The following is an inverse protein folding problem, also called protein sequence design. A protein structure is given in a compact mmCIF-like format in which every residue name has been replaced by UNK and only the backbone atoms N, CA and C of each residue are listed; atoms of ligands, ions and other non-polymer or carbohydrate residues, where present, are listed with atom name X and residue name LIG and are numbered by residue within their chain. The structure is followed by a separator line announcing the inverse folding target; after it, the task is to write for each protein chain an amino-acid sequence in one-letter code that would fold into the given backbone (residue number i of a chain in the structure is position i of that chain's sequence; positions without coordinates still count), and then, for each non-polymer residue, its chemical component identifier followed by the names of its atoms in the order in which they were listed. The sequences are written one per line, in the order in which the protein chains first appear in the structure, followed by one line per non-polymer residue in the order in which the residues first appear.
data_IF_058815627533
#
_entry.id   IF_058815627533
#
_cell.length_a   1.000
_cell.length_b   1.000
_cell.length_c   1.000
_cell.angle_alpha   90.00
_cell.angle_beta   90.00
_cell.angle_gamma   90.00
#
_symmetry.space_group_name_H-M   'P 1'
#
loop_
_entity.id
_entity.type
_entity.pdbx_description
1 polymer ?
#
# COMPACT_ATOMS: atom_id res chain seq x y z
N UNK A 1 -23.51 -51.92 24.44
CA UNK A 1 -23.56 -51.35 23.14
C UNK A 1 -23.78 -50.04 22.77
N UNK A 2 -22.66 -49.83 22.18
CA UNK A 2 -22.76 -48.44 20.89
C UNK A 2 -21.97 -47.86 21.65
N UNK A 3 -20.35 -47.23 20.89
CA UNK A 3 -19.50 -45.94 20.87
C UNK A 3 -20.16 -45.27 20.19
N UNK A 4 -20.35 -44.13 20.48
CA UNK A 4 -20.71 -43.12 19.56
C UNK A 4 -19.12 -42.62 19.42
N UNK A 5 -18.59 -42.89 18.32
CA UNK A 5 -17.58 -42.48 17.40
C UNK A 5 -17.92 -40.85 16.66
N UNK A 6 -17.46 -39.87 17.49
CA UNK A 6 -16.73 -38.22 17.36
C UNK A 6 -16.33 -38.23 15.85
N UNK A 7 -16.99 -37.92 14.88
CA UNK A 7 -16.36 -37.78 13.29
C UNK A 7 -15.69 -36.71 13.30
N UNK A 8 -13.99 -36.89 13.22
CA UNK A 8 -13.49 -35.87 13.15
C UNK A 8 -13.42 -34.65 12.18
N UNK A 9 -14.39 -34.33 12.35
CA UNK A 9 -14.27 -32.84 11.20
C UNK A 9 -12.71 -32.58 10.73
N UNK A 10 -12.69 -32.71 9.00
CA UNK A 10 -11.34 -32.46 8.59
C UNK A 10 -11.56 -31.02 8.27
N UNK A 11 -10.96 -29.76 8.99
CA UNK A 11 -10.58 -28.47 8.45
C UNK A 11 -10.33 -28.23 7.36
N UNK A 12 -10.84 -28.13 6.42
CA UNK A 12 -10.99 -27.48 5.28
C UNK A 12 -10.68 -26.25 5.00
N UNK A 13 -9.06 -26.09 4.44
CA UNK A 13 -8.17 -24.28 4.79
C UNK A 13 -9.56 -24.03 3.37
N UNK A 14 -10.21 -23.08 3.94
CA UNK A 14 -11.14 -22.41 3.27
C UNK A 14 -11.30 -20.81 3.44
N UNK A 15 -11.20 -20.25 2.83
CA UNK A 15 -11.33 -18.74 2.42
C UNK A 15 -10.62 -17.50 3.54
N UNK A 16 -9.32 -17.10 3.35
CA UNK A 16 -9.08 -15.66 3.73
C UNK A 16 -9.59 -14.89 3.41
N UNK A 17 -11.17 -14.54 3.55
CA UNK A 17 -11.97 -13.61 3.99
C UNK A 17 -11.12 -12.29 3.85
N UNK A 18 -10.12 -11.37 3.31
CA UNK A 18 -9.38 -10.00 3.91
C UNK A 18 -11.02 -9.38 4.08
N UNK A 19 -10.82 -9.36 5.57
CA UNK A 19 -12.23 -8.59 6.00
C UNK A 19 -11.85 -7.19 5.33
N UNK A 20 -12.07 -6.63 4.52
CA UNK A 20 -12.24 -5.23 3.59
C UNK A 20 -12.79 -4.39 4.68
N UNK A 21 -11.99 -3.56 5.46
CA UNK A 21 -12.65 -2.35 6.47
C UNK A 21 -12.86 -1.00 5.39
N UNK A 22 -14.25 -0.93 5.25
CA UNK A 22 -14.41 0.38 5.11
C UNK A 22 -14.29 1.60 6.07
N UNK A 23 -12.81 2.39 5.48
CA UNK A 23 -11.99 3.19 5.84
C UNK A 23 -10.67 3.90 5.34
N UNK A 24 -10.94 3.87 3.93
CA UNK A 24 -9.93 4.87 2.98
C UNK A 24 -9.76 6.16 3.44
N UNK A 25 -10.49 6.34 3.77
CA UNK A 25 -10.77 8.09 4.17
C UNK A 25 -9.54 8.67 5.42
N UNK A 26 -9.57 7.77 6.29
CA UNK A 26 -8.65 7.78 7.15
C UNK A 26 -7.59 7.22 7.08
N UNK A 27 -6.64 5.96 6.63
CA UNK A 27 -6.02 6.10 6.29
C UNK A 27 -5.24 6.97 5.14
N UNK A 28 -6.10 7.00 4.25
CA UNK A 28 -5.42 8.60 3.18
C UNK A 28 -5.15 9.89 4.01
N UNK A 29 -6.05 9.77 5.40
CA UNK A 29 -5.28 10.97 6.55
C UNK A 29 -4.41 10.49 7.21
N UNK A 30 -4.15 9.88 7.53
CA UNK A 30 -3.02 9.44 8.55
C UNK A 30 -1.88 9.62 7.55
N UNK A 31 -1.80 8.97 6.27
CA UNK A 31 -0.81 8.71 5.33
C UNK A 31 -0.44 10.50 4.82
N UNK A 32 -1.40 11.15 4.90
CA UNK A 32 -1.18 12.74 4.22
C UNK A 32 -1.17 12.16 2.55
N UNK A 33 -2.33 11.72 2.25
CA UNK A 33 -2.41 11.64 0.48
C UNK A 33 -2.87 12.45 -0.07
N UNK A 34 -2.18 13.19 -0.46
CA UNK A 34 -3.24 14.02 -1.92
C UNK A 34 -3.97 13.76 -3.41
N UNK A 35 -4.94 14.61 -3.72
CA UNK A 35 -5.67 14.29 -4.80
C UNK A 35 -5.27 13.34 -5.91
N UNK A 36 -3.80 13.26 -6.12
CA UNK A 36 -3.24 12.58 -7.13
C UNK A 36 -2.95 11.17 -6.84
N UNK A 37 -3.53 10.57 -4.78
CA UNK A 37 -3.07 9.49 -4.63
C UNK A 37 -4.36 9.10 -4.18
N UNK A 38 -4.56 7.32 -4.51
CA UNK A 38 -5.96 6.91 -3.53
C UNK A 38 -5.71 5.38 -3.32
N UNK A 39 -6.91 4.77 -1.88
CA UNK A 39 -6.15 3.41 -1.71
C UNK A 39 -6.99 2.92 -2.39
N UNK A 40 -6.85 2.04 -3.07
CA UNK A 40 -7.71 0.69 -3.68
C UNK A 40 -8.13 -0.46 -3.18
N UNK A 41 -7.28 -1.11 -2.05
CA UNK A 41 -7.66 -1.86 -1.11
C UNK A 41 -7.42 -1.73 0.03
N UNK A 42 -7.79 -2.14 0.86
CA UNK A 42 -7.56 -1.92 2.37
C UNK A 42 -7.80 -3.61 3.04
N UNK A 43 -6.82 -4.04 3.69
CA UNK A 43 -7.32 -5.82 4.25
C UNK A 43 -6.64 -5.71 5.20
N UNK A 44 -7.33 -6.08 6.45
CA UNK A 44 -6.26 -6.55 7.60
C UNK A 44 -6.75 -8.02 7.49
N UNK A 45 -5.36 -8.74 8.10
CA UNK A 45 -4.99 -9.87 8.23
C UNK A 45 -4.97 -10.23 9.45
N UNK A 46 -5.84 -11.06 10.13
CA UNK A 46 -5.88 -11.11 11.81
C UNK A 46 -5.10 -12.02 12.04
N UNK A 47 -4.80 -12.99 11.57
CA UNK A 47 -3.68 -14.05 11.53
C UNK A 47 -2.63 -13.58 12.33
N UNK A 48 -2.11 -12.80 10.69
CA UNK A 48 -0.80 -12.51 10.06
C UNK A 48 -0.45 -11.02 11.72
N UNK A 49 -1.60 -10.87 11.87
CA UNK A 49 -1.65 -9.17 12.80
C UNK A 49 -1.08 -8.01 11.87
N UNK A 50 -1.70 -8.23 10.19
CA UNK A 50 -1.52 -7.54 8.99
C UNK A 50 -1.89 -6.79 8.90
N UNK A 51 -1.90 -4.58 8.47
CA UNK A 51 -2.62 -3.87 7.58
C UNK A 51 -1.72 -3.87 6.34
N UNK A 52 -2.32 -4.76 5.21
CA UNK A 52 -2.13 -4.20 3.78
C UNK A 52 -3.03 -3.45 2.90
N UNK A 53 -2.20 -2.14 2.97
CA UNK A 53 -3.14 -0.91 1.70
C UNK A 53 -2.20 -1.10 0.34
N UNK A 54 -3.35 -1.75 -0.58
CA UNK A 54 -2.77 -1.01 -2.22
C UNK A 54 -3.19 -0.05 -2.61
N UNK A 55 -2.11 1.25 -2.88
CA UNK A 55 -2.45 2.60 -3.24
C UNK A 55 -1.75 3.30 -4.42
N UNK A 56 -2.45 3.91 -4.99
CA UNK A 56 -2.06 4.45 -6.58
C UNK A 56 -2.62 5.57 -6.91
N UNK A 57 -1.97 5.65 -8.09
CA UNK A 57 -2.46 7.14 -8.33
C UNK A 57 -3.43 7.34 -9.41
N UNK A 58 -3.67 8.61 -9.78
CA UNK A 58 -5.18 9.15 -10.47
C UNK A 58 -4.42 9.11 -11.75
N UNK A 59 -5.45 8.19 -12.62
CA UNK A 59 -5.37 8.74 -14.26
C UNK A 59 -5.22 10.19 -14.76
N UNK A 60 -4.48 10.68 -15.27
CA UNK A 60 -4.14 12.15 -15.63
C UNK A 60 -3.99 13.07 -14.74
N UNK A 61 -3.26 12.60 -13.07
CA UNK A 61 -2.93 13.28 -12.12
C UNK A 61 -1.42 14.22 -12.58
N UNK A 62 -1.39 15.47 -12.90
CA UNK A 62 -0.43 16.92 -13.12
C UNK A 62 1.06 15.92 -11.72
N UNK A 63 2.13 15.64 -12.51
CA UNK A 63 3.30 15.70 -11.59
C UNK A 63 4.66 16.57 -11.51
N UNK A 64 5.18 16.90 -10.60
CA UNK A 64 5.97 17.16 -10.25
C UNK A 64 7.13 16.82 -10.62
N UNK A 65 8.21 17.56 -10.82
CA UNK A 65 9.60 16.62 -10.76
C UNK A 65 10.25 16.67 -9.57
N UNK A 66 10.47 15.50 -8.91
CA UNK A 66 11.30 15.74 -7.38
C UNK A 66 12.46 16.02 -7.23
N UNK A 67 12.89 16.29 -7.99
CA UNK A 67 14.30 17.42 -8.00
C UNK A 67 14.33 18.43 -8.05
N UNK A 68 13.51 18.96 -9.42
CA UNK A 68 13.29 20.63 -8.81
C UNK A 68 11.94 21.27 -9.72
N UNK A 69 11.16 20.55 -8.70
CA UNK A 69 9.89 20.94 -8.90
C UNK A 69 9.05 21.39 -10.26
N UNK A 70 9.82 21.47 -11.28
CA UNK A 70 9.40 21.43 -12.38
C UNK A 70 8.39 20.40 -13.09
N UNK A 71 7.18 20.95 -14.19
CA UNK A 71 6.77 19.91 -14.82
C UNK A 71 7.10 18.53 -15.15
N UNK A 72 6.19 17.86 -15.15
CA UNK A 72 6.78 16.41 -15.22
C UNK A 72 5.52 15.41 -16.12
N UNK A 73 6.01 14.60 -17.49
CA UNK A 73 5.43 13.66 -18.01
C UNK A 73 5.09 12.17 -17.09
N UNK A 74 3.77 11.73 -17.01
CA UNK A 74 4.26 10.58 -17.07
C UNK A 74 4.68 9.65 -17.94
N UNK A 75 5.90 8.86 -17.77
CA UNK A 75 6.52 7.77 -19.04
C UNK A 75 6.06 6.26 -18.50
N UNK A 76 5.86 5.79 -17.34
CA UNK A 76 5.48 4.72 -16.61
C UNK A 76 5.35 4.55 -15.26
N UNK A 77 5.26 3.58 -15.02
CA UNK A 77 5.31 3.14 -13.22
C UNK A 77 5.89 2.06 -12.87
N UNK A 78 6.34 2.42 -11.70
CA UNK A 78 6.71 0.75 -10.53
C UNK A 78 6.10 0.55 -9.95
N UNK A 79 6.53 -0.85 -9.75
CA UNK A 79 5.54 -1.15 -8.31
C UNK A 79 6.25 -1.66 -7.52
N UNK A 80 5.70 -0.88 -6.12
CA UNK A 80 7.10 -1.15 -4.82
C UNK A 80 5.97 -1.10 -3.50
N UNK A 81 6.87 -1.77 -2.69
CA UNK A 81 6.14 -2.08 -1.14
C UNK A 81 6.95 -1.36 -0.02
N UNK A 82 6.15 -1.34 0.98
CA UNK A 82 6.72 -0.43 2.22
C UNK A 82 6.73 -0.68 3.65
N UNK A 83 7.48 -1.23 4.48
CA UNK A 83 6.79 -1.34 5.76
C UNK A 83 6.79 -0.47 6.70
N UNK A 84 6.20 -0.20 7.56
CA UNK A 84 6.29 0.57 8.39
C UNK A 84 6.53 0.02 9.87
N UNK A 85 8.11 0.32 10.31
CA UNK A 85 8.76 -0.03 11.46
C UNK A 85 7.78 -0.14 12.75
N UNK A 86 8.05 -1.04 13.13
CA UNK A 86 6.52 -1.95 14.23
C UNK A 86 5.61 -0.95 15.13
N UNK A 87 4.88 -0.15 14.48
CA UNK A 87 3.99 0.58 15.43
C UNK A 87 2.83 -0.85 15.87
N UNK A 88 2.94 -0.89 17.60
CA UNK A 88 1.72 -1.49 17.78
C UNK A 88 1.70 -2.89 17.93
N UNK A 89 2.91 -3.61 17.65
CA UNK A 89 3.19 -5.30 17.06
C UNK A 89 1.91 -5.41 16.32
N UNK A 90 2.09 -4.73 15.10
CA UNK A 90 0.92 -4.72 13.81
C UNK A 90 1.57 -4.43 12.74
N UNK A 91 1.93 -5.78 12.20
CA UNK A 91 2.36 -4.70 10.81
C UNK A 91 1.75 -4.50 10.18
N UNK A 92 2.26 -3.32 9.41
CA UNK A 92 1.53 -2.29 8.41
C UNK A 92 2.57 -2.04 7.11
N UNK A 93 2.04 -2.54 5.92
CA UNK A 93 2.63 -2.85 4.72
C UNK A 93 1.50 -2.10 3.55
N UNK A 94 2.72 -1.34 2.88
CA UNK A 94 1.88 -0.57 1.75
C UNK A 94 2.32 -1.06 0.55
N UNK A 95 1.79 -1.53 -0.50
CA UNK A 95 2.36 -2.11 -1.89
C UNK A 95 1.81 -0.80 -2.71
N UNK A 96 2.64 -0.28 -3.20
CA UNK A 96 1.77 1.02 -4.19
C UNK A 96 2.47 0.83 -5.95
N UNK A 97 1.64 1.62 -7.05
CA UNK A 97 2.12 1.59 -8.28
C UNK A 97 2.50 3.14 -8.07
N UNK A 98 3.97 3.44 -8.06
CA UNK A 98 4.50 4.85 -8.12
C UNK A 98 4.67 5.33 -9.89
N UNK A 99 4.14 6.45 -10.14
CA UNK A 99 4.71 6.74 -11.87
C UNK A 99 6.20 6.93 -11.97
N UNK A 100 6.56 6.63 -12.93
CA UNK A 100 7.80 7.07 -13.60
C UNK A 100 7.82 8.96 -14.41
N UNK A 101 8.07 9.69 -14.50
CA UNK A 101 8.12 10.62 -14.95
C UNK A 101 9.06 11.37 -15.40
N UNK A 102 9.12 12.09 -16.82
CA UNK A 102 10.21 12.58 -17.37
C UNK A 102 9.83 13.90 -17.53
N UNK A 103 11.10 14.87 -16.81
CA UNK A 103 11.58 15.92 -16.81
C UNK A 103 12.20 16.23 -17.75
N UNK A 104 12.33 17.34 -18.47
CA UNK A 104 13.55 18.27 -19.69
C UNK A 104 14.98 18.56 -18.99
N UNK A 105 14.47 18.73 -17.55
CA UNK A 105 15.85 19.61 -16.86
C UNK A 105 16.82 18.27 -15.95
N UNK A 106 15.54 17.08 -15.60
CA UNK A 106 16.26 16.34 -15.13
C UNK A 106 16.16 14.81 -15.37
N UNK A 107 15.49 15.00 -16.97
CA UNK A 107 15.80 13.67 -17.05
C UNK A 107 14.49 12.40 -16.44
N UNK A 108 14.64 11.07 -16.37
CA UNK A 108 13.43 10.09 -16.27
C UNK A 108 13.71 10.09 -14.47
N UNK A 109 12.71 10.44 -13.81
CA UNK A 109 12.47 10.02 -12.37
C UNK A 109 11.26 9.53 -11.81
N UNK A 110 11.80 8.19 -10.67
CA UNK A 110 10.34 8.33 -10.30
C UNK A 110 9.55 9.08 -9.27
N UNK A 111 8.69 9.52 -9.13
CA UNK A 111 7.75 10.57 -8.61
C UNK A 111 7.83 9.83 -6.48
N UNK A 112 8.37 10.72 -5.78
CA UNK A 112 8.67 10.05 -4.22
C UNK A 112 7.32 10.37 -3.95
N UNK A 113 7.02 9.10 -3.23
CA UNK A 113 5.63 8.53 -2.55
C UNK A 113 5.27 9.53 -1.44
N UNK A 114 4.34 10.47 -1.09
CA UNK A 114 4.13 10.95 0.61
C UNK A 114 4.65 10.50 1.48
N UNK A 115 4.62 8.87 1.64
CA UNK A 115 4.86 8.45 2.81
C UNK A 115 6.77 8.18 2.64
N UNK A 116 7.35 8.10 1.77
CA UNK A 116 8.98 8.01 1.57
C UNK A 116 9.80 8.96 2.01
N UNK A 117 8.88 10.31 3.07
CA UNK A 117 9.68 11.56 3.08
C UNK A 117 10.79 11.54 4.25
N UNK A 118 12.09 11.92 4.24
CA UNK A 118 12.58 11.93 5.42
C UNK A 118 11.69 12.21 6.85
N UNK A 119 12.43 11.30 7.81
CA UNK A 119 11.68 11.30 9.21
C UNK A 119 10.54 10.17 9.38
N UNK A 120 10.06 9.62 8.14
CA UNK A 120 8.57 8.93 7.49
C UNK A 120 9.63 7.75 8.56
N UNK A 121 8.54 6.51 9.22
CA UNK A 121 8.85 5.58 9.76
C UNK A 121 8.67 4.36 8.89
N UNK A 122 8.53 4.93 7.29
CA UNK A 122 8.45 3.98 6.44
C UNK A 122 9.71 3.16 5.65
N UNK A 123 10.04 1.97 5.82
CA UNK A 123 11.35 1.36 4.98
C UNK A 123 10.63 0.57 3.66
N UNK A 124 11.68 1.03 2.79
CA UNK A 124 11.11 -0.01 1.36
C UNK A 124 11.71 -1.24 1.49
N UNK A 125 10.70 -1.83 1.19
CA UNK A 125 11.04 -3.83 0.96
C UNK A 125 10.79 -4.29 -0.35
N UNK A 126 11.91 -5.11 -0.56
CA UNK A 126 11.60 -5.73 -1.86
C UNK A 126 10.57 -6.46 -2.01
#
# INVERSE_FOLDING_TARGET
MSEATYSLTKHSASSLAAHIMPGTSLYSSILGLSSQWHITDAALDSKARCLRLQITTRGGADFCCPVCGGAAKRVGSDKRRWQHDDLLSLCFMISAVIPVASCENCGTNRITAPWERSGSSFRSVE
#
